data_IF_674316382908
#
_entry.id   IF_674316382908
#
_cell.length_a   1.000
_cell.length_b   1.000
_cell.length_c   1.000
_cell.angle_alpha   90.00
_cell.angle_beta   90.00
_cell.angle_gamma   90.00
#
_symmetry.space_group_name_H-M   'P 1'
#
loop_
_entity.id
_entity.type
_entity.pdbx_description
1 polymer ?
#
# COMPACT_ATOMS: atom_id res chain seq x y z
N UNK A 1 -11.33 1.98 -4.02
CA UNK A 1 -10.12 1.00 -4.38
C UNK A 1 -11.10 -0.25 -5.07
N UNK A 2 -10.68 -0.67 -6.35
CA UNK A 2 -11.18 -2.00 -7.27
C UNK A 2 -10.74 -3.28 -6.29
N UNK A 3 -9.55 -3.33 -7.10
CA UNK A 3 -8.60 -4.63 -6.49
C UNK A 3 -7.03 -4.22 -6.53
N UNK A 4 -6.50 -5.29 -5.47
CA UNK A 4 -4.73 -5.25 -5.13
C UNK A 4 -4.29 -6.58 -5.95
N UNK A 5 -3.31 -6.00 -6.68
CA UNK A 5 -2.76 -7.93 -6.97
C UNK A 5 -0.88 -6.95 -5.77
N UNK A 6 -0.65 -8.67 -5.00
CA UNK A 6 0.18 -8.43 -4.72
C UNK A 6 0.96 -10.11 -4.66
N UNK A 7 2.42 -9.90 -5.18
CA UNK A 7 3.64 -10.67 -5.72
C UNK A 7 2.37 -11.67 -6.39
N UNK A 8 1.49 -11.38 -7.52
CA UNK A 8 1.09 -12.03 -8.55
C UNK A 8 -0.69 -12.56 -8.36
N UNK A 9 -0.60 -11.84 -7.23
CA UNK A 9 -2.37 -13.07 -6.60
C UNK A 9 -2.95 -11.78 -6.23
N UNK A 10 -4.38 -11.88 -7.16
CA UNK A 10 -4.96 -10.41 -7.25
C UNK A 10 -6.25 -10.88 -6.27
N UNK A 11 -7.08 -9.69 -5.19
CA UNK A 11 -7.61 -9.57 -4.53
C UNK A 11 -8.71 -8.64 -4.66
N UNK A 12 -10.01 -8.91 -4.70
CA UNK A 12 -10.84 -7.76 -4.44
C UNK A 12 -10.82 -7.14 -3.10
N UNK A 13 -11.22 -5.52 -3.34
CA UNK A 13 -11.12 -4.94 -2.44
C UNK A 13 -12.21 -4.30 -1.60
N UNK A 14 -12.58 -4.57 -0.76
CA UNK A 14 -14.30 -4.72 -0.01
C UNK A 14 -14.91 -2.75 -0.44
N UNK A 15 -16.08 -2.75 -1.13
CA UNK A 15 -16.31 -1.81 -1.18
C UNK A 15 -16.28 -0.51 -0.06
N UNK A 16 -16.29 -0.97 1.15
CA UNK A 16 -16.56 0.00 2.15
C UNK A 16 -15.03 0.36 2.81
N UNK A 17 -13.95 0.03 2.10
CA UNK A 17 -12.71 0.42 3.02
C UNK A 17 -12.32 1.83 2.36
N UNK A 18 -12.31 2.25 3.75
CA UNK A 18 -11.20 3.98 3.06
C UNK A 18 -9.68 3.70 3.47
N UNK A 19 -9.41 3.54 1.68
CA UNK A 19 -7.95 3.16 1.80
C UNK A 19 -7.47 4.45 1.74
N UNK A 20 -6.43 4.76 2.53
CA UNK A 20 -5.69 5.88 2.26
C UNK A 20 -4.40 5.65 1.45
N UNK A 21 -3.85 6.90 0.67
CA UNK A 21 -2.54 5.93 0.19
C UNK A 21 -1.89 7.43 0.21
N UNK A 22 -0.53 7.22 -0.11
CA UNK A 22 0.37 7.90 -0.15
C UNK A 22 1.20 7.65 -1.68
N UNK A 23 1.43 8.25 -2.37
CA UNK A 23 2.53 7.88 -3.75
C UNK A 23 4.42 7.75 -3.40
N UNK A 24 4.40 8.44 -1.97
CA UNK A 24 5.57 8.52 -1.93
C UNK A 24 6.55 9.87 -2.52
N UNK A 25 8.01 9.72 -2.38
CA UNK A 25 8.61 11.24 -3.17
C UNK A 25 9.19 12.01 -2.39
N UNK A 26 9.11 12.78 -2.20
CA UNK A 26 9.78 14.12 -1.13
C UNK A 26 8.60 15.10 -0.79
N UNK A 27 8.55 15.10 0.53
CA UNK A 27 8.09 16.37 1.50
C UNK A 27 8.95 17.14 1.41
N UNK A 28 8.68 18.88 0.71
CA UNK A 28 9.03 19.72 0.57
C UNK A 28 8.79 21.07 1.81
N UNK A 29 9.68 21.31 2.34
CA UNK A 29 9.51 22.10 3.51
C UNK A 29 10.63 23.75 3.35
N UNK A 30 9.79 24.49 3.37
CA UNK A 30 10.57 25.67 3.03
C UNK A 30 11.00 26.56 4.03
N UNK A 31 12.18 26.96 4.41
CA UNK A 31 12.96 27.60 5.24
C UNK A 31 13.80 29.17 5.28
N UNK A 32 12.91 29.86 5.79
CA UNK A 32 13.64 31.30 5.36
C UNK A 32 14.74 31.53 6.37
N UNK A 33 16.60 31.85 5.21
CA UNK A 33 17.42 32.05 5.90
C UNK A 33 17.89 33.12 6.54
N UNK A 34 16.69 33.82 6.63
CA UNK A 34 16.69 35.17 7.36
C UNK A 34 17.93 36.32 6.57
N UNK A 35 18.63 36.17 5.42
CA UNK A 35 18.94 37.28 4.44
C UNK A 35 18.37 37.79 3.62
N UNK A 36 17.10 37.52 3.14
CA UNK A 36 15.92 37.01 2.48
C UNK A 36 15.95 36.46 1.22
N UNK A 37 17.13 34.93 1.94
CA UNK A 37 16.65 34.12 0.51
C UNK A 37 16.14 33.11 1.98
N UNK A 38 15.63 32.15 0.48
CA UNK A 38 15.11 30.70 1.45
C UNK A 38 15.48 29.38 0.66
N UNK A 39 15.56 28.28 1.86
CA UNK A 39 15.89 26.68 1.48
C UNK A 39 15.25 26.12 1.60
N UNK A 40 15.16 24.90 0.53
CA UNK A 40 14.08 23.76 0.56
C UNK A 40 14.89 22.75 1.38
N UNK A 41 14.23 22.22 2.53
CA UNK A 41 14.38 21.09 2.79
C UNK A 41 13.52 19.76 2.04
N UNK A 42 14.16 18.91 1.41
CA UNK A 42 13.23 17.46 0.82
C UNK A 42 13.74 16.41 1.32
N UNK A 43 12.72 15.91 2.41
CA UNK A 43 12.46 14.96 3.21
C UNK A 43 11.80 13.40 2.72
N UNK A 44 12.84 12.27 1.89
CA UNK A 44 12.23 11.56 1.40
C UNK A 44 10.79 11.12 2.17
N UNK A 45 9.61 10.48 1.54
CA UNK A 45 8.51 9.88 2.04
C UNK A 45 8.46 8.54 1.53
N UNK A 46 8.63 7.64 2.25
CA UNK A 46 8.01 6.48 1.64
C UNK A 46 6.93 6.24 0.70
N UNK A 47 6.47 5.21 -0.15
CA UNK A 47 4.98 5.50 -0.66
C UNK A 47 4.21 4.17 0.97
N UNK A 48 2.75 4.29 0.48
CA UNK A 48 1.73 3.14 1.46
C UNK A 48 0.85 3.75 1.02
N UNK A 49 0.31 2.99 1.57
CA UNK A 49 -1.56 1.91 1.47
C UNK A 49 -2.04 1.35 2.19
N UNK A 50 -2.66 2.64 3.91
CA UNK A 50 -3.28 1.92 4.74
C UNK A 50 -4.96 2.01 4.39
N UNK A 51 -5.30 0.91 4.97
CA UNK A 51 -6.78 0.55 5.48
C UNK A 51 -6.92 -0.32 4.19
N UNK A 52 -6.20 -0.88 3.85
CA UNK A 52 -6.95 -1.48 3.04
C UNK A 52 -7.59 -2.84 3.51
N UNK A 53 -8.49 -2.99 2.67
CA UNK A 53 -9.69 -4.46 3.16
C UNK A 53 -10.27 -5.38 2.09
N UNK A 54 -9.10 -6.39 2.02
CA UNK A 54 -9.70 -7.52 1.24
C UNK A 54 -10.49 -8.81 0.96
N UNK A 55 -11.05 -9.14 0.16
CA UNK A 55 -11.91 -10.53 0.30
C UNK A 55 -10.74 -11.45 0.11
N UNK A 56 -11.03 -12.17 1.09
CA UNK A 56 -10.15 -13.65 0.87
C UNK A 56 -11.08 -14.89 0.69
N UNK A 57 -10.15 -15.63 0.25
CA UNK A 57 -11.03 -17.43 -0.12
C UNK A 57 -10.16 -18.66 0.76
N UNK A 58 -10.75 -18.84 2.27
CA UNK A 58 -9.68 -20.02 2.99
C UNK A 58 -9.53 -21.17 2.22
N UNK A 59 -10.09 -21.14 1.26
CA UNK A 59 -10.35 -22.46 0.33
C UNK A 59 -8.99 -22.34 -0.58
N UNK A 60 -8.73 -21.38 -1.22
CA UNK A 60 -7.52 -21.02 -1.60
C UNK A 60 -6.69 -20.40 -1.25
N UNK A 61 -6.66 -20.78 0.50
CA UNK A 61 -5.05 -20.45 1.09
C UNK A 61 -4.64 -19.32 1.36
N UNK A 62 -5.80 -17.94 1.24
CA UNK A 62 -5.26 -16.49 1.12
C UNK A 62 -4.53 -16.45 2.31
N UNK A 63 -4.83 -16.88 3.31
CA UNK A 63 -4.85 -16.36 4.61
C UNK A 63 -3.18 -16.64 4.92
N UNK A 64 -2.83 -18.08 4.84
CA UNK A 64 -1.17 -18.79 4.90
C UNK A 64 -0.65 -17.97 3.65
N UNK A 65 -0.96 -17.59 2.51
CA UNK A 65 -0.23 -16.23 1.36
C UNK A 65 0.14 -15.26 2.20
N UNK A 66 -0.79 -14.44 2.84
CA UNK A 66 -0.81 -13.38 3.56
C UNK A 66 0.45 -13.26 5.06
N UNK A 67 0.14 -14.36 5.61
CA UNK A 67 1.25 -14.71 6.52
C UNK A 67 2.64 -15.08 6.35
N UNK A 68 2.66 -15.95 4.64
CA UNK A 68 3.96 -16.22 4.62
C UNK A 68 4.39 -15.00 3.93
N UNK A 69 3.99 -13.85 3.25
CA UNK A 69 4.33 -12.62 2.87
C UNK A 69 4.52 -11.72 3.80
N UNK A 70 3.78 -11.49 5.20
CA UNK A 70 4.65 -10.90 6.25
C UNK A 70 5.30 -11.66 7.02
N UNK A 71 5.63 -13.08 7.15
CA UNK A 71 6.78 -13.69 7.54
C UNK A 71 8.14 -13.21 6.64
N UNK A 72 7.66 -12.96 5.18
CA UNK A 72 8.78 -12.99 4.95
C UNK A 72 8.89 -11.64 4.66
N UNK A 73 10.63 -11.30 4.62
CA UNK A 73 11.06 -9.79 4.35
C UNK A 73 11.49 -9.45 3.15
N UNK A 74 10.96 -10.11 2.22
CA UNK A 74 11.08 -9.47 1.18
C UNK A 74 10.05 -8.61 0.35
N UNK A 75 10.73 -7.47 -0.38
CA UNK A 75 9.65 -6.22 -1.31
C UNK A 75 9.03 -7.33 -2.62
N UNK A 76 7.27 -7.39 -2.61
CA UNK A 76 6.82 -7.75 -3.86
C UNK A 76 6.10 -6.53 -4.77
N UNK A 77 6.10 -7.15 -6.05
CA UNK A 77 5.31 -6.41 -6.53
C UNK A 77 3.81 -6.19 -5.86
N UNK A 78 3.59 -4.55 -6.10
CA UNK A 78 2.24 -4.07 -5.90
C UNK A 78 1.42 -3.89 -6.51
N UNK A 79 0.41 -3.53 -7.02
CA UNK A 79 -0.76 -3.20 -8.08
C UNK A 79 -1.97 -3.07 -7.76
N UNK A 80 -2.10 -1.65 -7.52
CA UNK A 80 -3.15 -1.38 -7.16
C UNK A 80 -4.16 -0.67 -7.87
N UNK A 81 -5.22 -1.53 -8.36
CA UNK A 81 -6.35 -0.80 -9.75
C UNK A 81 -7.73 -0.14 -8.60
N UNK A 82 -8.00 1.23 -9.08
CA UNK A 82 -8.75 2.00 -8.42
C UNK A 82 -10.66 2.06 -9.64
N UNK A 83 -11.12 1.94 -8.94
CA UNK A 83 -12.41 2.47 -9.33
C UNK A 83 -12.90 3.51 -10.77
N UNK A 84 -11.42 4.15 -10.92
CA UNK A 84 -11.35 4.92 -12.18
C UNK A 84 -10.95 4.34 -13.41
N UNK A 85 -10.35 2.80 -12.84
CA UNK A 85 -9.90 2.14 -13.94
C UNK A 85 -8.42 2.50 -14.52
N UNK A 86 -7.47 2.92 -13.31
CA UNK A 86 -6.46 4.10 -13.31
C UNK A 86 -5.65 2.63 -12.32
N UNK A 87 -4.25 2.09 -12.84
CA UNK A 87 -3.71 1.29 -12.12
C UNK A 87 -2.57 1.64 -11.17
N UNK A 88 -1.79 1.58 -10.30
CA UNK A 88 -0.64 1.83 -9.50
C UNK A 88 0.44 0.67 -9.25
N UNK A 89 1.93 0.75 -10.07
CA UNK A 89 2.46 -0.41 -9.32
C UNK A 89 3.74 0.25 -7.85
N UNK A 90 3.66 -0.64 -7.59
CA UNK A 90 4.97 -0.33 -6.88
C UNK A 90 5.75 -1.87 -5.77
N UNK A 91 6.66 -1.75 -5.59
CA UNK A 91 7.50 -2.41 -4.95
C UNK A 91 7.51 -2.25 -2.88
N UNK A 92 6.51 -3.40 -3.00
CA UNK A 92 7.14 -3.29 -1.13
C UNK A 92 6.84 -4.03 -0.19
N UNK A 93 6.49 -4.29 0.75
CA UNK A 93 5.69 -5.43 2.24
C UNK A 93 4.28 -4.95 2.47
N UNK A 94 3.87 -6.08 3.22
CA UNK A 94 2.75 -5.97 3.91
C UNK A 94 3.55 -5.46 5.88
N UNK A 95 2.88 -4.51 6.48
CA UNK A 95 3.57 -3.56 7.33
C UNK A 95 2.06 -3.91 8.63
N UNK A 96 2.72 -3.72 9.65
CA UNK A 96 1.58 -3.37 10.51
C UNK A 96 1.41 -5.32 10.75
N UNK A 97 0.04 -5.55 11.00
CA UNK A 97 -0.97 -7.00 11.14
C UNK A 97 -1.86 -6.77 10.44
N UNK A 98 -1.90 -8.38 9.73
CA UNK A 98 -2.88 -8.29 9.25
C UNK A 98 -3.72 -8.76 9.86
N UNK A 99 -5.19 -8.22 9.92
CA UNK A 99 -6.31 -8.90 11.06
C UNK A 99 -7.02 -9.61 9.74
N UNK A 100 -7.61 -10.82 10.28
CA UNK A 100 -8.40 -11.63 9.57
C UNK A 100 -9.84 -11.63 10.17
N UNK A 101 -11.04 -11.63 10.02
CA UNK A 101 -12.10 -11.65 9.64
C UNK A 101 -13.04 -13.08 9.37
N UNK A 102 -12.70 -14.11 10.06
CA UNK A 102 -13.42 -15.15 9.05
C UNK A 102 -14.80 -14.66 9.40
N UNK A 103 -15.35 -14.15 10.32
CA UNK A 103 -17.02 -13.71 9.63
C UNK A 103 -17.45 -13.31 8.31
N UNK A 104 -16.22 -12.25 7.66
CA UNK A 104 -16.91 -11.33 6.69
C UNK A 104 -16.10 -12.15 5.47
N UNK A 105 -14.93 -12.78 5.79
CA UNK A 105 -14.35 -13.70 5.24
C UNK A 105 -13.28 -12.02 4.38
N UNK A 106 -12.64 -11.55 5.00
CA UNK A 106 -12.24 -10.52 4.87
C UNK A 106 -10.74 -10.01 5.50
N UNK A 107 -9.68 -9.92 4.86
CA UNK A 107 -8.66 -9.03 5.56
C UNK A 107 -8.03 -7.53 5.48
N UNK A 108 -7.92 -7.27 7.13
CA UNK A 108 -7.54 -5.84 6.56
C UNK A 108 -5.82 -5.87 6.66
N UNK A 109 -5.18 -4.83 5.93
CA UNK A 109 -3.53 -4.88 5.66
C UNK A 109 -3.12 -3.55 5.17
N UNK A 110 -2.23 -3.12 5.96
CA UNK A 110 -1.65 -2.39 5.46
C UNK A 110 -0.15 -2.61 4.67
N UNK A 111 0.14 -1.81 3.19
CA UNK A 111 1.23 -1.69 2.86
C UNK A 111 2.04 -0.41 2.73
N UNK A 112 3.75 -0.57 2.60
CA UNK A 112 4.05 0.10 2.48
C UNK A 112 5.84 -0.16 1.50
N UNK A 113 6.52 0.54 1.14
CA UNK A 113 7.52 0.55 0.47
C UNK A 113 8.60 1.67 -0.13
N UNK A 114 9.55 1.43 -0.25
CA UNK A 114 10.79 2.25 -0.74
C UNK A 114 10.18 2.52 -1.86
N UNK A 115 10.51 4.12 -2.32
CA UNK A 115 10.62 4.49 -3.42
C UNK A 115 9.00 5.01 -3.95
N UNK A 116 8.30 5.24 -5.28
CA UNK A 116 7.14 6.01 -5.18
C UNK A 116 6.19 5.13 -5.75
N UNK A 117 4.79 5.29 -5.91
CA UNK A 117 3.67 4.09 -6.42
C UNK A 117 3.79 5.40 -7.99
N UNK A 118 4.09 4.22 -9.53
CA UNK A 118 3.73 4.99 -10.42
C UNK A 118 2.68 3.84 -11.06
N UNK A 119 2.11 5.42 -11.87
CA UNK A 119 0.98 4.87 -13.02
C UNK A 119 1.91 3.63 -13.97
N UNK A 120 0.51 3.13 -14.24
CA UNK A 120 0.51 2.03 -15.38
C UNK A 120 -0.14 2.27 -16.79
#
# INVERSE_FOLDING_TARGET
MESITIDGRSFAVTADADTSRKLGGFENEVQSNGDGTARTVKTRVPWSLTGVVIEIDDTAGDQEFLQSLQNSNRNVPITATYVSGVSYQATGQVVGEVVFSNQSSSASLDLSGSGEMTPQ
#
